data_IF_816915985138
#
_entry.id   IF_816915985138
#
_cell.length_a   1.000
_cell.length_b   1.000
_cell.length_c   1.000
_cell.angle_alpha   90.00
_cell.angle_beta   90.00
_cell.angle_gamma   90.00
#
_symmetry.space_group_name_H-M   'P 1'
#
loop_
_entity.id
_entity.type
_entity.pdbx_description
1 polymer ?
#
# COMPACT_ATOMS: atom_id res chain seq x y z
N UNK A 1 20.67 -27.54 -8.85
CA UNK A 1 20.56 -26.53 -8.90
C UNK A 1 20.59 -25.67 -6.90
N UNK A 2 22.12 -24.83 -7.36
CA UNK A 2 22.04 -24.94 -5.77
C UNK A 2 21.22 -23.11 -5.68
N UNK A 3 20.37 -23.35 -4.43
CA UNK A 3 19.87 -22.33 -3.58
C UNK A 3 20.94 -21.63 -3.03
N UNK A 4 21.41 -20.21 -3.82
CA UNK A 4 22.54 -19.41 -2.60
C UNK A 4 21.49 -19.22 -1.27
N UNK A 5 21.70 -19.57 -0.36
CA UNK A 5 21.33 -18.62 0.52
C UNK A 5 21.29 -16.73 0.53
N UNK A 6 21.24 -16.15 -0.24
CA UNK A 6 21.17 -14.85 0.13
C UNK A 6 20.19 -14.32 1.04
N UNK A 7 20.58 -13.79 2.07
CA UNK A 7 19.97 -13.72 3.61
C UNK A 7 19.72 -12.27 3.26
N UNK A 8 18.70 -11.57 2.25
CA UNK A 8 17.93 -10.67 2.31
C UNK A 8 17.15 -10.74 3.21
N UNK A 9 16.82 -10.51 4.45
CA UNK A 9 15.63 -10.09 5.27
C UNK A 9 14.52 -9.60 4.80
N UNK A 10 13.52 -9.77 4.75
CA UNK A 10 12.25 -9.08 4.10
C UNK A 10 11.75 -8.49 5.28
N UNK A 11 11.74 -7.00 5.80
CA UNK A 11 10.98 -6.34 6.53
C UNK A 11 9.66 -5.62 6.27
N UNK A 12 8.68 -5.58 6.82
CA UNK A 12 7.81 -5.04 6.79
C UNK A 12 7.18 -4.11 8.55
N UNK A 13 7.28 -2.97 8.31
CA UNK A 13 6.60 -2.13 9.29
C UNK A 13 5.19 -1.50 8.91
N UNK A 14 4.70 -1.33 10.18
CA UNK A 14 2.90 -0.28 10.06
C UNK A 14 2.98 0.67 10.65
N UNK A 15 2.69 1.72 10.63
CA UNK A 15 2.35 2.94 11.15
C UNK A 15 0.79 3.30 10.97
N UNK A 16 0.57 3.72 12.05
CA UNK A 16 -0.95 4.59 11.52
C UNK A 16 -0.40 6.39 11.59
N UNK A 17 -1.53 6.28 11.07
CA UNK A 17 -1.83 7.95 10.66
C UNK A 17 -3.04 8.53 10.87
N UNK A 18 -3.43 9.10 11.97
CA UNK A 18 -5.08 8.70 12.13
C UNK A 18 -5.84 10.01 11.76
N UNK A 19 -5.08 11.44 11.50
CA UNK A 19 -5.58 12.59 11.34
C UNK A 19 -5.90 12.00 9.12
N UNK A 20 -5.80 11.41 8.56
CA UNK A 20 -6.06 10.57 7.54
C UNK A 20 -6.47 9.01 7.41
N UNK A 21 -6.60 8.68 8.00
CA UNK A 21 -7.81 7.29 8.64
C UNK A 21 -6.94 6.22 7.76
N UNK A 22 -5.64 6.52 7.74
CA UNK A 22 -4.49 5.87 6.81
C UNK A 22 -3.84 4.95 7.52
N UNK A 23 -3.37 3.93 7.05
CA UNK A 23 -2.55 2.98 7.69
C UNK A 23 -1.27 2.82 6.35
N UNK A 24 0.12 2.69 6.91
CA UNK A 24 1.15 2.80 5.76
C UNK A 24 2.54 1.47 6.29
N UNK A 25 2.30 0.41 5.35
CA UNK A 25 3.06 -0.47 5.44
C UNK A 25 3.73 -0.09 4.52
N UNK A 26 5.45 -0.09 5.12
CA UNK A 26 6.56 -0.45 4.29
C UNK A 26 7.68 -1.29 4.26
N UNK A 27 7.41 -1.95 3.21
CA UNK A 27 7.49 -3.32 2.64
C UNK A 27 9.34 -3.07 2.17
N UNK A 28 10.42 -4.15 2.41
CA UNK A 28 11.65 -3.52 2.16
C UNK A 28 12.15 -5.18 2.18
N UNK A 29 13.17 -4.98 1.61
CA UNK A 29 14.27 -6.81 1.42
C UNK A 29 13.37 -7.10 -0.07
N UNK A 30 13.73 -8.86 -0.17
CA UNK A 30 13.11 -9.66 -0.80
C UNK A 30 11.65 -10.48 -0.66
N UNK A 31 10.40 -9.71 -1.77
CA UNK A 31 9.71 -10.10 -1.56
C UNK A 31 9.26 -11.77 -2.46
N UNK A 32 9.03 -12.76 -1.83
CA UNK A 32 9.19 -14.38 -2.24
C UNK A 32 7.81 -15.26 -1.74
N UNK A 33 8.56 -16.58 -2.16
CA UNK A 33 7.42 -17.34 -1.44
C UNK A 33 7.65 -17.24 0.28
N UNK A 34 9.02 -17.26 1.07
CA UNK A 34 9.33 -17.09 1.63
C UNK A 34 8.74 -16.21 2.76
N UNK A 35 8.89 -15.23 2.13
CA UNK A 35 8.74 -13.68 2.62
C UNK A 35 6.94 -13.50 2.71
N UNK A 36 6.18 -14.11 1.68
CA UNK A 36 5.15 -13.85 1.73
C UNK A 36 3.84 -13.49 2.64
N UNK A 37 4.23 -14.75 3.22
CA UNK A 37 3.23 -15.32 4.58
C UNK A 37 3.78 -13.69 5.51
N UNK A 38 4.40 -13.31 6.07
CA UNK A 38 4.87 -12.20 6.50
C UNK A 38 4.39 -11.00 7.09
N UNK A 39 4.15 -10.55 4.94
CA UNK A 39 3.49 -9.73 4.19
C UNK A 39 1.63 -9.72 4.77
N UNK A 40 1.28 -11.23 4.51
CA UNK A 40 -0.12 -11.59 4.55
C UNK A 40 0.13 -11.44 6.08
N UNK A 41 0.30 -11.61 7.31
CA UNK A 41 0.08 -11.36 8.39
C UNK A 41 -0.03 -10.00 8.69
N UNK A 42 0.40 -9.49 8.75
CA UNK A 42 0.75 -7.80 8.63
C UNK A 42 -0.51 -7.28 8.06
N UNK A 43 -0.73 -7.45 6.58
CA UNK A 43 -1.94 -7.41 6.22
C UNK A 43 -3.25 -7.59 6.83
N UNK A 44 -3.14 -8.86 7.33
CA UNK A 44 -4.34 -9.33 8.00
C UNK A 44 -4.83 -8.40 9.64
N UNK A 45 -3.42 -8.08 10.02
CA UNK A 45 -3.92 -7.03 11.19
C UNK A 45 -3.93 -5.71 11.20
N UNK A 46 -3.95 -5.47 9.46
CA UNK A 46 -4.53 -3.52 9.12
C UNK A 46 -5.72 -4.26 8.54
N UNK A 47 -6.25 -5.62 7.93
CA UNK A 47 -7.67 -5.49 7.77
C UNK A 47 -8.68 -5.72 9.28
N UNK A 48 -7.98 -6.28 10.32
CA UNK A 48 -8.65 -5.34 11.39
C UNK A 48 -8.55 -4.76 12.37
N UNK A 49 -7.60 -3.59 11.85
CA UNK A 49 -7.95 -2.16 12.61
C UNK A 49 -9.53 -1.78 12.37
N UNK A 50 -10.51 -1.12 12.95
CA UNK A 50 -11.46 -0.20 12.57
C UNK A 50 -10.80 1.08 12.18
N UNK A 51 -11.83 1.55 10.67
CA UNK A 51 -11.48 3.37 10.74
C UNK A 51 -10.60 3.14 9.75
N UNK A 52 -10.13 2.37 9.20
CA UNK A 52 -9.20 2.66 7.91
C UNK A 52 -9.25 2.48 6.69
N UNK A 53 -10.08 4.01 6.28
CA UNK A 53 -10.31 4.28 5.20
C UNK A 53 -9.08 4.57 4.11
N UNK A 54 -7.71 4.08 4.17
CA UNK A 54 -6.86 3.89 2.97
C UNK A 54 -5.15 2.94 3.84
N UNK A 55 -5.14 2.37 2.76
CA UNK A 55 -3.79 2.09 2.64
C UNK A 55 -2.70 1.96 1.85
N UNK A 56 -1.55 2.69 2.24
CA UNK A 56 -0.42 3.05 1.27
C UNK A 56 0.46 1.57 1.44
N UNK A 57 1.00 1.33 0.52
CA UNK A 57 1.97 0.31 0.79
C UNK A 57 3.35 0.56 -0.09
N UNK A 58 4.07 1.29 0.81
CA UNK A 58 5.35 1.90 0.28
C UNK A 58 6.42 0.47 0.02
N UNK A 59 6.92 0.76 -0.90
CA UNK A 59 7.56 -0.34 -1.93
C UNK A 59 9.37 -0.04 -1.92
N UNK A 60 9.58 1.33 -1.44
CA UNK A 60 10.97 1.77 -1.78
C UNK A 60 12.08 1.05 -1.59
N UNK A 61 11.77 0.16 -0.27
CA UNK A 61 13.14 -0.72 0.04
C UNK A 61 12.87 -1.75 -0.30
N UNK A 62 11.92 -2.31 -1.22
CA UNK A 62 11.85 -3.90 -2.17
C UNK A 62 13.06 -3.67 -3.21
N UNK A 63 13.58 -5.02 -2.58
CA UNK A 63 14.84 -5.15 -3.51
C UNK A 63 14.70 -6.31 -4.58
N UNK A 64 13.73 -7.58 -4.65
CA UNK A 64 13.11 -8.51 -4.94
C UNK A 64 11.79 -8.74 -5.04
N UNK A 65 11.01 -8.94 -6.54
CA UNK A 65 9.63 -9.14 -6.08
C UNK A 65 9.64 -10.60 -6.95
N UNK A 66 8.66 -12.12 -6.72
CA UNK A 66 8.63 -12.75 -7.56
C UNK A 66 7.25 -12.92 -7.75
N UNK A 67 6.81 -13.56 -8.24
CA UNK A 67 5.22 -14.35 -8.93
C UNK A 67 4.20 -14.34 -7.64
N UNK A 68 5.15 -15.07 -6.26
CA UNK A 68 4.15 -15.05 -5.15
C UNK A 68 3.89 -13.79 -4.80
N UNK A 69 5.24 -13.24 -4.56
CA UNK A 69 4.93 -11.71 -4.13
C UNK A 69 4.02 -11.11 -4.89
N UNK A 70 4.07 -10.96 -6.12
CA UNK A 70 2.87 -10.47 -6.87
C UNK A 70 1.35 -10.69 -6.40
N UNK A 71 1.76 -11.89 -6.62
CA UNK A 71 -0.21 -12.09 -6.04
C UNK A 71 -0.18 -11.95 -4.46
N UNK A 72 0.62 -11.82 -4.27
CA UNK A 72 0.57 -11.39 -2.37
C UNK A 72 -0.57 -9.90 -2.51
N UNK A 73 0.37 -9.03 -3.09
CA UNK A 73 -0.15 -7.94 -3.45
C UNK A 73 -1.63 -7.78 -4.25
N UNK A 74 -1.66 -8.54 -5.45
CA UNK A 74 -2.98 -8.50 -6.02
C UNK A 74 -4.04 -9.04 -5.17
N UNK A 75 -3.87 -9.63 -4.24
CA UNK A 75 -4.49 -10.20 -2.78
C UNK A 75 -5.07 -9.73 -2.39
N UNK A 76 -4.48 -8.90 -1.62
CA UNK A 76 -4.05 -7.31 -0.48
C UNK A 76 -5.18 -6.12 -1.53
N UNK A 77 -4.79 -5.83 -2.89
CA UNK A 77 -5.89 -5.16 -4.00
C UNK A 77 -7.44 -5.98 -3.51
N UNK A 78 -7.31 -6.80 -4.14
CA UNK A 78 -9.10 -7.71 -4.28
C UNK A 78 -9.77 -7.96 -2.90
N UNK A 79 -8.56 -7.77 -1.66
CA UNK A 79 -9.74 -8.05 -0.62
C UNK A 79 -9.87 -6.18 0.25
N UNK A 80 -8.91 -5.07 -0.21
CA UNK A 80 -8.94 -3.79 -0.17
C UNK A 80 -10.48 -3.07 -0.99
N UNK A 81 -10.82 -3.42 -2.17
CA UNK A 81 -11.13 -3.33 -2.66
C UNK A 81 -13.21 -3.96 -2.20
N UNK A 82 -13.02 -5.03 -1.79
CA UNK A 82 -14.12 -5.43 -1.17
C UNK A 82 -14.86 -5.21 0.43
N UNK A 83 -13.48 -5.17 0.82
CA UNK A 83 -13.64 -4.10 2.29
C UNK A 83 -14.22 -2.92 2.21
N UNK A 84 -13.83 -2.10 1.16
CA UNK A 84 -13.74 -0.18 1.14
C UNK A 84 -12.99 0.33 1.52
N UNK A 85 -11.71 -0.23 1.51
CA UNK A 85 -10.25 0.12 1.85
C UNK A 85 -9.74 0.55 0.41
N UNK A 86 -9.50 1.57 0.14
CA UNK A 86 -8.42 1.95 -0.94
C UNK A 86 -7.00 1.89 -0.90
N UNK A 87 -6.30 1.07 -1.66
CA UNK A 87 -5.01 0.43 -1.52
C UNK A 87 -4.34 1.18 -2.44
N UNK A 88 -3.51 1.50 -2.20
CA UNK A 88 -2.34 2.48 -3.13
C UNK A 88 -0.82 2.59 -2.94
N UNK A 89 -0.13 2.32 -3.78
CA UNK A 89 1.06 1.77 -3.79
C UNK A 89 2.28 3.01 -4.07
N UNK A 90 2.75 2.72 -3.12
CA UNK A 90 4.53 4.14 -3.41
C UNK A 90 5.73 3.55 -3.22
N UNK A 91 6.90 4.94 -3.75
CA UNK A 91 7.77 3.64 -4.01
C UNK A 91 8.36 3.08 -4.75
N UNK A 92 7.46 3.46 -5.90
CA UNK A 92 7.28 1.82 -7.20
C UNK A 92 8.67 2.30 -7.53
N UNK A 93 9.84 1.87 -7.14
CA UNK A 93 11.24 1.95 -8.36
C UNK A 93 11.19 1.16 -9.54
N UNK A 94 12.47 1.06 -9.99
CA UNK A 94 12.65 0.73 -11.49
C UNK A 94 12.54 -1.37 -11.24
N UNK A 95 12.73 -1.85 -10.67
CA UNK A 95 12.23 -3.05 -10.21
C UNK A 95 10.54 -3.14 -10.69
N UNK A 96 10.18 -2.43 -9.34
CA UNK A 96 8.57 -3.23 -9.77
C UNK A 96 7.63 -2.46 -10.67
N UNK A 97 8.06 -1.69 -11.59
CA UNK A 97 7.83 -0.71 -12.24
C UNK A 97 7.77 -1.88 -13.66
N UNK A 98 8.94 -2.18 -13.53
CA UNK A 98 9.29 -3.36 -14.80
C UNK A 98 8.33 -4.45 -14.62
N UNK A 99 8.30 -5.03 -13.39
CA UNK A 99 7.38 -6.31 -13.31
C UNK A 99 5.77 -6.02 -13.42
N UNK A 100 4.96 -4.75 -12.86
CA UNK A 100 3.89 -4.25 -13.04
C UNK A 100 3.58 -3.88 -15.06
N UNK A 101 4.62 -3.53 -15.31
CA UNK A 101 4.64 -3.23 -16.68
C UNK A 101 4.21 -4.57 -17.45
N UNK A 102 5.66 -5.56 -17.15
CA UNK A 102 5.55 -6.74 -18.18
C UNK A 102 3.92 -7.68 -17.84
N UNK A 103 3.55 -7.63 -16.52
CA UNK A 103 2.34 -8.04 -15.86
C UNK A 103 1.06 -7.43 -16.22
N UNK A 104 1.25 -6.08 -16.61
CA UNK A 104 0.09 -5.41 -17.04
C UNK A 104 -0.87 -4.72 -15.80
N UNK A 105 -0.06 -5.12 -14.64
CA UNK A 105 -0.95 -4.59 -13.75
C UNK A 105 -0.52 -3.62 -13.07
N UNK A 106 0.54 -2.56 -13.65
CA UNK A 106 0.47 -1.60 -13.77
C UNK A 106 -0.66 -0.33 -13.80
N UNK A 107 -1.60 -0.96 -14.39
CA UNK A 107 -2.99 -0.35 -14.74
C UNK A 107 -4.10 -0.36 -13.62
N UNK A 108 -3.61 -1.68 -12.96
CA UNK A 108 -4.72 -2.17 -11.75
C UNK A 108 -4.77 -1.52 -10.67
N UNK A 109 -3.31 -1.05 -10.45
CA UNK A 109 -2.93 -0.43 -9.03
C UNK A 109 -2.77 0.94 -9.19
N UNK A 110 -3.59 1.76 -8.62
CA UNK A 110 -3.16 2.97 -7.88
C UNK A 110 -1.92 3.31 -7.53
N UNK A 111 -0.50 4.21 -8.13
CA UNK A 111 0.28 4.42 -7.74
C UNK A 111 0.93 5.71 -7.23
N UNK A 112 1.25 6.33 -6.65
CA UNK A 112 1.68 7.64 -6.05
C UNK A 112 3.12 7.86 -5.76
N UNK A 113 4.00 8.53 -5.93
CA UNK A 113 5.16 8.77 -5.75
C UNK A 113 5.61 8.81 -5.02
N UNK A 114 5.22 9.28 -3.76
CA UNK A 114 5.48 9.00 -2.27
C UNK A 114 4.58 8.87 -1.45
N UNK A 115 4.93 8.46 -0.23
CA UNK A 115 3.50 8.44 0.72
C UNK A 115 3.09 9.79 1.39
N UNK A 116 3.93 10.57 0.74
CA UNK A 116 3.33 12.46 1.42
C UNK A 116 2.02 12.54 -0.11
N UNK A 117 2.77 12.08 -0.87
CA UNK A 117 1.58 12.56 -2.02
C UNK A 117 0.34 11.60 -1.61
N UNK A 118 0.72 10.72 -1.59
CA UNK A 118 -0.54 9.39 -1.53
C UNK A 118 -1.36 9.77 0.13
N UNK A 119 -1.03 10.48 0.92
CA UNK A 119 -1.70 11.36 1.77
C UNK A 119 -2.59 12.22 1.68
N UNK A 120 -1.78 13.20 0.54
CA UNK A 120 -2.35 14.31 0.28
C UNK A 120 -3.13 13.96 -0.66
N UNK A 121 -3.60 13.32 -1.41
CA UNK A 121 -4.87 12.79 -2.24
C UNK A 121 -5.41 11.91 -1.77
N UNK A 122 -5.41 11.09 -0.34
CA UNK A 122 -6.40 10.42 0.06
C UNK A 122 -7.25 11.20 0.82
N UNK A 123 -6.68 12.66 1.27
CA UNK A 123 -7.17 13.28 2.28
C UNK A 123 -8.41 13.78 2.17
N UNK A 124 -8.48 14.07 0.57
CA UNK A 124 -9.64 14.67 -0.23
C UNK A 124 -10.03 16.35 -0.04
N UNK A 125 -10.83 16.90 -0.85
CA UNK A 125 -11.46 18.22 -0.81
C UNK A 125 -12.08 18.56 0.29
N UNK A 126 -12.46 18.10 1.04
CA UNK A 126 -13.67 17.31 2.30
C UNK A 126 -13.76 18.37 3.41
N UNK A 127 -12.07 19.24 3.53
CA UNK A 127 -11.68 20.26 4.47
C UNK A 127 -12.07 21.63 4.14
N UNK A 128 -12.89 21.52 2.67
CA UNK A 128 -12.94 23.34 2.44
C UNK A 128 -14.70 23.29 2.39
N UNK A 129 -15.42 22.52 3.14
CA UNK A 129 -16.84 22.59 3.27
C UNK A 129 -17.07 22.71 4.51
N UNK A 130 -15.99 23.39 5.43
CA UNK A 130 -16.26 23.48 6.98
C UNK A 130 -16.72 25.01 6.94
N UNK A 131 -16.60 25.82 5.71
CA UNK A 131 -17.16 27.34 6.06
C UNK A 131 -17.97 27.55 5.00
N UNK A 132 -19.67 27.42 5.17
CA UNK A 132 -20.13 27.74 4.72
C UNK A 132 -21.63 27.23 5.82
N UNK A 133 -21.70 28.21 6.83
CA UNK A 133 -22.47 28.42 7.84
C UNK A 133 -22.54 29.71 8.06
N UNK A 134 -23.75 30.75 7.34
CA UNK A 134 -23.79 31.64 7.70
C UNK A 134 -25.14 32.51 6.93
N UNK A 135 -25.71 32.23 6.99
CA UNK A 135 -27.64 32.65 6.11
C UNK A 135 -28.02 32.57 7.58
N UNK A 136 -28.20 33.55 8.32
CA UNK A 136 -29.62 34.61 8.61
C UNK A 136 -30.59 35.36 7.99
N UNK A 137 -30.44 36.42 6.89
CA UNK A 137 -31.29 37.18 7.69
C UNK A 137 -31.98 37.99 6.43
N UNK A 138 -33.08 38.60 6.49
CA UNK A 138 -34.18 38.58 7.33
C UNK A 138 -35.44 37.61 6.99
#
# INVERSE_FOLDING_TARGET
MLFAPGSTRFTVTAALHRDSEAVILQAGGELDIGSAPILREQLGRVWELPDVAVLIVDLADLTFCDSVGLSELVRALKRSEAGGTRLILTGVGDLMTRVLTITGLRKVFEIHPSTADALRASAGPEDRRGNESLSPVP
#
